data_IF_021286380035
#
_entry.id   IF_021286380035
#
_cell.length_a   1.000
_cell.length_b   1.000
_cell.length_c   1.000
_cell.angle_alpha   90.00
_cell.angle_beta   90.00
_cell.angle_gamma   90.00
#
_symmetry.space_group_name_H-M   'P 1'
#
loop_
_entity.id
_entity.type
_entity.pdbx_description
1 polymer ?
#
# COMPACT_ATOMS: atom_id res chain seq x y z
N UNK A 1 -11.46 26.46 -18.53
CA UNK A 1 -12.82 25.51 -19.41
C UNK A 1 -12.84 24.56 -20.59
N UNK A 2 -12.07 26.08 -21.49
CA UNK A 2 -12.49 25.15 -22.67
C UNK A 2 -11.87 24.14 -23.18
N UNK A 3 -10.48 23.66 -22.91
CA UNK A 3 -9.86 22.68 -22.73
C UNK A 3 -10.86 21.18 -22.25
N UNK A 4 -10.86 21.50 -21.47
CA UNK A 4 -11.72 20.39 -20.18
C UNK A 4 -12.97 19.62 -21.02
N UNK A 5 -13.65 20.89 -21.29
CA UNK A 5 -15.10 20.58 -22.48
C UNK A 5 -14.55 20.09 -23.41
N UNK A 6 -13.45 20.40 -24.22
CA UNK A 6 -13.26 19.44 -25.67
C UNK A 6 -13.29 18.11 -24.93
N UNK A 7 -11.89 17.93 -24.34
CA UNK A 7 -11.54 16.32 -23.56
C UNK A 7 -13.25 15.55 -23.38
N UNK A 8 -13.68 16.51 -22.19
CA UNK A 8 -14.87 15.50 -22.21
C UNK A 8 -16.01 15.18 -23.21
N UNK A 9 -16.15 16.06 -24.64
CA UNK A 9 -16.77 15.98 -25.42
C UNK A 9 -16.26 14.73 -26.25
N UNK A 10 -15.15 14.91 -26.88
CA UNK A 10 -14.51 13.95 -27.61
C UNK A 10 -14.56 12.29 -26.80
N UNK A 11 -14.63 12.57 -25.33
CA UNK A 11 -14.41 10.93 -24.71
C UNK A 11 -16.10 10.45 -24.74
N UNK A 12 -16.95 11.08 -24.62
CA UNK A 12 -18.09 10.66 -24.49
C UNK A 12 -19.10 10.45 -25.92
N UNK A 13 -18.21 11.35 -26.85
CA UNK A 13 -18.92 10.89 -28.22
C UNK A 13 -18.04 10.05 -28.74
N UNK A 14 -17.15 9.27 -28.72
CA UNK A 14 -16.28 8.27 -28.86
C UNK A 14 -16.96 7.52 -29.85
N UNK A 15 -16.83 7.00 -30.84
CA UNK A 15 -17.43 6.12 -32.14
C UNK A 15 -16.74 4.62 -31.76
N UNK A 16 -17.48 4.13 -31.09
CA UNK A 16 -17.21 2.24 -31.13
C UNK A 16 -18.08 1.74 -32.59
N UNK A 17 -18.12 1.86 -33.39
CA UNK A 17 -19.15 1.12 -34.44
C UNK A 17 -17.59 -0.04 -35.03
N UNK A 18 -16.44 0.25 -34.80
CA UNK A 18 -15.15 -0.24 -35.77
C UNK A 18 -14.88 -1.48 -34.17
N UNK A 19 -15.51 -1.28 -33.39
CA UNK A 19 -14.90 -1.91 -31.95
C UNK A 19 -15.40 -3.23 -31.88
N UNK A 20 -15.17 -4.02 -32.24
CA UNK A 20 -15.28 -5.82 -31.54
C UNK A 20 -15.38 -5.70 -30.58
N UNK A 21 -16.92 -5.55 -29.75
CA UNK A 21 -17.27 -5.43 -28.19
C UNK A 21 -17.20 -7.01 -27.87
N UNK A 22 -16.58 -7.44 -27.31
CA UNK A 22 -16.08 -8.60 -26.42
C UNK A 22 -17.29 -8.65 -24.87
N UNK A 23 -17.31 -9.58 -24.06
CA UNK A 23 -17.91 -9.18 -22.84
C UNK A 23 -16.93 -8.75 -21.99
N UNK A 24 -15.80 -8.43 -22.33
CA UNK A 24 -14.87 -7.50 -21.03
C UNK A 24 -14.12 -6.74 -22.34
N UNK A 25 -14.43 -5.29 -21.60
CA UNK A 25 -13.92 -4.09 -22.25
C UNK A 25 -12.51 -3.30 -21.29
N UNK A 26 -11.89 -2.72 -21.69
CA UNK A 26 -10.83 -1.79 -21.47
C UNK A 26 -10.71 -0.76 -21.34
N UNK A 27 -11.38 0.30 -21.60
CA UNK A 27 -11.42 2.06 -22.36
C UNK A 27 -9.98 2.57 -21.89
N UNK A 28 -9.33 2.91 -22.55
CA UNK A 28 -8.34 4.16 -21.81
C UNK A 28 -8.30 5.39 -23.18
N UNK A 29 -7.88 6.19 -21.84
CA UNK A 29 -7.89 7.33 -22.61
C UNK A 29 -7.57 8.59 -21.24
N UNK A 30 -7.22 10.09 -21.66
CA UNK A 30 -6.26 10.65 -20.70
C UNK A 30 -7.08 12.95 -21.11
N UNK A 31 -6.67 13.46 -19.69
CA UNK A 31 -7.66 14.10 -19.80
C UNK A 31 -6.83 15.44 -19.20
N UNK A 32 -6.87 16.64 -19.75
CA UNK A 32 -5.84 17.47 -18.68
C UNK A 32 -6.56 17.68 -17.43
N UNK A 33 -5.44 18.17 -16.28
CA UNK A 33 -5.69 17.56 -15.20
C UNK A 33 -5.80 19.15 -14.40
N UNK A 34 -7.44 19.33 -13.79
CA UNK A 34 -7.67 20.39 -13.69
C UNK A 34 -8.67 20.73 -12.28
N UNK A 35 -8.82 19.29 -12.00
CA UNK A 35 -9.29 18.64 -10.50
C UNK A 35 -7.91 18.22 -9.78
N UNK A 36 -8.73 17.93 -8.53
CA UNK A 36 -7.59 17.24 -7.15
C UNK A 36 -7.73 15.65 -7.18
N UNK A 37 -7.08 15.19 -6.79
CA UNK A 37 -7.08 13.55 -6.22
C UNK A 37 -8.55 13.14 -5.28
N UNK A 38 -8.28 14.67 -4.24
CA UNK A 38 -9.53 14.27 -3.59
C UNK A 38 -11.00 15.02 -3.92
N UNK A 39 -10.65 15.43 -4.80
CA UNK A 39 -11.84 16.42 -5.55
C UNK A 39 -12.77 14.71 -6.27
N UNK A 40 -11.62 14.10 -7.39
CA UNK A 40 -12.24 12.90 -7.81
C UNK A 40 -12.68 11.97 -7.21
N UNK A 41 -11.84 11.40 -5.64
CA UNK A 41 -12.70 10.45 -4.88
C UNK A 41 -13.97 11.05 -4.02
N UNK A 42 -13.85 12.39 -3.84
CA UNK A 42 -15.40 12.51 -3.30
C UNK A 42 -16.65 12.49 -3.92
N UNK A 43 -16.28 12.53 -5.51
CA UNK A 43 -17.45 12.28 -5.87
C UNK A 43 -17.81 10.69 -5.94
N UNK A 44 -17.17 9.62 -5.47
CA UNK A 44 -17.64 8.38 -5.78
C UNK A 44 -17.70 8.06 -3.99
N UNK A 45 -18.29 9.15 -3.14
CA UNK A 45 -18.92 9.03 -1.64
C UNK A 45 -19.92 7.43 -2.05
N UNK A 46 -20.41 7.24 -2.40
CA UNK A 46 -21.61 6.20 -2.68
C UNK A 46 -20.87 4.66 -3.29
N UNK A 47 -19.57 4.72 -3.61
CA UNK A 47 -18.74 3.97 -3.50
C UNK A 47 -17.65 3.33 -2.51
N UNK A 48 -18.30 3.66 -1.59
CA UNK A 48 -17.39 3.46 -0.04
C UNK A 48 -17.11 2.42 0.01
N UNK A 49 -16.01 1.65 0.36
CA UNK A 49 -16.03 0.59 1.02
C UNK A 49 -15.16 -0.36 -0.18
N UNK A 50 -15.04 0.49 -1.55
CA UNK A 50 -14.43 -0.18 -2.63
C UNK A 50 -13.62 1.10 -3.44
N UNK A 51 -13.03 1.98 -2.68
CA UNK A 51 -11.92 2.72 -3.02
C UNK A 51 -10.17 2.78 -2.73
N UNK A 52 -9.57 2.96 -3.23
CA UNK A 52 -8.19 2.86 -3.15
C UNK A 52 -7.15 4.45 -3.23
N UNK A 53 -5.97 4.86 -2.93
CA UNK A 53 -5.37 5.62 -3.67
C UNK A 53 -3.90 4.70 -2.95
N UNK A 54 -2.90 4.82 -4.30
CA UNK A 54 -1.47 4.77 -4.03
C UNK A 54 -0.63 5.83 -4.47
N UNK A 55 -0.46 7.00 -3.33
CA UNK A 55 1.07 7.77 -3.52
C UNK A 55 2.06 8.07 -2.91
N UNK A 56 2.85 7.43 -4.27
CA UNK A 56 4.75 7.09 -3.22
C UNK A 56 5.55 7.95 -4.02
N UNK A 57 6.22 8.00 -3.44
CA UNK A 57 7.39 9.69 -3.42
C UNK A 57 8.22 8.66 -4.81
N UNK A 58 8.46 8.06 -5.35
CA UNK A 58 9.21 7.28 -6.32
C UNK A 58 8.31 7.08 -7.48
N UNK A 59 7.13 7.52 -7.56
CA UNK A 59 6.05 7.18 -8.90
C UNK A 59 5.70 8.58 -9.60
N UNK A 60 5.93 9.57 -8.94
CA UNK A 60 5.58 10.65 -9.51
C UNK A 60 4.23 11.04 -9.75
N UNK A 61 3.56 9.90 -9.25
CA UNK A 61 1.81 9.99 -9.43
C UNK A 61 1.19 9.01 -8.19
N UNK A 62 -0.25 9.31 -8.58
CA UNK A 62 -0.93 8.89 -7.91
C UNK A 62 -1.97 8.07 -8.42
N UNK A 63 -2.39 7.09 -8.13
CA UNK A 63 -3.16 6.11 -8.54
C UNK A 63 -4.55 6.16 -7.25
N UNK A 64 -5.43 6.06 -8.04
CA UNK A 64 -6.93 5.93 -7.47
C UNK A 64 -7.95 4.96 -8.46
N UNK A 65 -8.00 3.94 -7.09
CA UNK A 65 -9.11 2.87 -8.31
C UNK A 65 -10.37 3.25 -7.11
N UNK A 66 -11.50 2.93 -7.88
CA UNK A 66 -13.23 3.30 -7.78
C UNK A 66 -13.52 2.41 -7.89
N UNK A 67 -14.33 1.43 -7.27
CA UNK A 67 -15.64 0.28 -7.45
C UNK A 67 -14.42 -0.90 -7.38
N UNK A 68 -14.67 -1.98 -7.28
CA UNK A 68 -14.03 -3.35 -7.41
C UNK A 68 -14.52 -4.53 -8.04
N UNK A 69 -14.13 -4.18 -9.29
CA UNK A 69 -15.11 -5.27 -10.78
C UNK A 69 -14.62 -6.53 -10.32
N UNK A 70 -13.52 -7.22 -9.92
CA UNK A 70 -12.69 -8.19 -9.73
C UNK A 70 -12.32 -8.32 -8.54
N UNK A 71 -12.15 -8.78 -7.22
CA UNK A 71 -11.22 -9.50 -6.29
C UNK A 71 -10.96 -10.71 -6.20
N UNK A 72 -9.79 -10.60 -5.77
CA UNK A 72 -9.21 -11.78 -5.24
C UNK A 72 -8.78 -11.73 -3.66
N UNK A 73 -9.65 -12.43 -3.00
CA UNK A 73 -9.41 -12.48 -1.54
C UNK A 73 -9.10 -13.37 -0.76
N UNK A 74 -8.09 -14.11 -0.40
CA UNK A 74 -7.73 -15.52 0.16
C UNK A 74 -7.19 -15.26 1.43
N UNK A 75 -7.37 -16.11 2.27
CA UNK A 75 -7.05 -16.50 3.59
C UNK A 75 -6.05 -17.39 3.66
N UNK A 76 -4.95 -17.44 4.03
CA UNK A 76 -4.07 -18.52 4.15
C UNK A 76 -3.22 -18.04 5.02
N UNK A 77 -2.38 -19.19 5.76
CA UNK A 77 -1.79 -19.03 7.46
C UNK A 77 -0.35 -18.94 6.51
N UNK A 78 -0.66 -19.21 5.29
CA UNK A 78 1.09 -19.02 5.00
C UNK A 78 1.43 -17.98 3.65
N UNK A 79 2.02 -16.78 3.65
CA UNK A 79 2.46 -15.89 2.92
C UNK A 79 3.21 -16.09 1.57
N UNK A 80 3.94 -17.40 1.48
CA UNK A 80 4.13 -18.02 0.81
C UNK A 80 3.29 -18.30 -0.34
N UNK A 81 2.61 -19.42 -0.03
CA UNK A 81 1.23 -19.90 -0.80
C UNK A 81 0.85 -18.97 -1.33
N UNK A 82 0.40 -17.62 -0.74
CA UNK A 82 -0.43 -16.40 -1.43
C UNK A 82 0.21 -16.29 -2.87
N UNK A 83 1.53 -16.03 -2.92
CA UNK A 83 2.07 -15.84 -4.10
C UNK A 83 2.62 -16.63 -5.25
N UNK A 84 2.55 -17.75 -4.57
CA UNK A 84 2.74 -19.11 -5.08
C UNK A 84 1.69 -20.23 -5.40
N UNK A 85 0.44 -19.88 -5.05
CA UNK A 85 -0.83 -20.51 -5.50
C UNK A 85 -1.09 -19.80 -6.81
N UNK A 86 -1.06 -20.58 -7.55
CA UNK A 86 -1.73 -20.43 -9.35
C UNK A 86 -2.70 -19.54 -9.24
N UNK A 87 -3.56 -19.03 -8.01
CA UNK A 87 -4.65 -18.61 -8.28
C UNK A 87 -5.00 -16.55 -8.57
N UNK A 88 -3.95 -15.75 -8.00
CA UNK A 88 -4.21 -14.50 -8.11
C UNK A 88 -3.33 -14.49 -9.15
N UNK A 89 -2.32 -14.77 -9.86
CA UNK A 89 -1.77 -14.24 -11.10
C UNK A 89 -1.52 -14.57 -12.00
N UNK A 90 -2.31 -16.17 -12.18
CA UNK A 90 -2.94 -17.35 -13.22
C UNK A 90 -4.77 -16.27 -13.48
N UNK A 91 -5.42 -16.01 -12.22
CA UNK A 91 -6.38 -15.40 -12.65
C UNK A 91 -6.48 -14.38 -13.49
N UNK A 92 -5.67 -13.40 -13.04
CA UNK A 92 -5.32 -12.06 -13.60
C UNK A 92 -5.30 -12.48 -15.00
N UNK A 93 -3.71 -13.16 -15.55
CA UNK A 93 -3.50 -13.35 -17.08
C UNK A 93 -4.93 -13.69 -17.54
N UNK A 94 -5.51 -15.20 -17.03
CA UNK A 94 -7.04 -15.37 -17.57
C UNK A 94 -7.58 -14.69 -17.61
N UNK A 95 -7.96 -13.87 -16.77
CA UNK A 95 -8.99 -12.17 -17.23
C UNK A 95 -8.20 -11.23 -18.23
N UNK A 96 -7.09 -11.21 -18.61
CA UNK A 96 -6.33 -10.43 -19.28
C UNK A 96 -6.40 -11.18 -21.07
N UNK A 97 -6.58 -12.12 -20.52
CA UNK A 97 -6.84 -13.09 -22.32
C UNK A 97 -8.01 -12.66 -23.02
N UNK A 98 -9.35 -12.15 -22.10
CA UNK A 98 -10.57 -12.18 -21.94
C UNK A 98 -11.28 -10.48 -22.24
N UNK A 99 -10.26 -9.98 -22.41
CA UNK A 99 -10.25 -8.66 -21.86
C UNK A 99 -9.72 -7.94 -23.55
N UNK A 100 -10.84 -7.18 -24.52
CA UNK A 100 -10.47 -6.39 -25.57
C UNK A 100 -10.44 -5.05 -24.93
N UNK A 101 -9.06 -4.14 -25.45
CA UNK A 101 -8.40 -3.20 -25.05
C UNK A 101 -8.18 -2.07 -26.30
N UNK A 102 -9.44 -0.50 -25.75
CA UNK A 102 -9.51 0.20 -26.73
C UNK A 102 -8.79 1.40 -25.61
N UNK A 103 -7.83 2.13 -26.53
CA UNK A 103 -7.07 3.56 -26.56
C UNK A 103 -7.57 4.36 -27.04
N UNK A 104 -8.32 5.41 -26.89
CA UNK A 104 -8.90 6.64 -27.69
C UNK A 104 -7.80 7.51 -27.77
N UNK A 105 -6.91 7.32 -26.98
CA UNK A 105 -5.70 8.49 -27.18
C UNK A 105 -4.12 8.20 -27.60
N UNK A 106 -4.09 6.83 -27.81
CA UNK A 106 -3.17 5.99 -28.52
C UNK A 106 -1.33 6.10 -27.34
N UNK A 107 -2.19 6.16 -26.04
CA UNK A 107 -1.02 6.23 -25.22
C UNK A 107 -0.49 4.74 -24.76
N UNK A 108 0.93 4.92 -24.63
CA UNK A 108 1.71 3.74 -24.57
C UNK A 108 1.16 3.54 -22.33
N UNK A 109 0.55 4.26 -22.01
CA UNK A 109 0.68 4.23 -20.43
C UNK A 109 -0.12 2.41 -19.82
N UNK A 110 0.47 2.09 -19.41
CA UNK A 110 -0.55 0.82 -19.05
C UNK A 110 -0.68 0.45 -17.64
N UNK A 111 -1.66 0.75 -17.22
CA UNK A 111 -2.94 0.76 -16.00
C UNK A 111 -3.40 0.24 -15.22
N UNK A 112 -4.40 -1.26 -16.26
CA UNK A 112 -4.88 -2.11 -16.11
C UNK A 112 -4.43 -3.17 -14.80
N UNK A 113 -4.56 -3.33 -14.18
CA UNK A 113 -4.21 -4.08 -13.24
C UNK A 113 -4.46 -4.66 -12.06
N UNK A 114 -3.93 -5.42 -11.24
CA UNK A 114 -4.18 -5.55 -9.84
C UNK A 114 -3.84 -4.73 -8.30
N UNK A 115 -4.25 -4.46 -7.63
CA UNK A 115 -4.12 -3.54 -6.77
C UNK A 115 -4.33 -4.07 -5.67
N UNK A 116 -3.58 -3.99 -4.10
CA UNK A 116 -3.94 -4.61 -2.85
C UNK A 116 -2.26 -5.13 -2.14
N UNK A 117 -2.24 -6.04 -1.53
CA UNK A 117 -1.59 -6.31 -0.92
C UNK A 117 -1.56 -7.98 -0.33
N UNK A 118 -0.55 -8.05 0.70
CA UNK A 118 -0.56 -9.83 1.32
C UNK A 118 0.19 -9.49 2.64
N UNK A 119 -0.91 -9.68 3.85
CA UNK A 119 -0.52 -9.25 5.06
C UNK A 119 0.21 -10.58 5.81
N UNK A 120 0.56 -10.35 7.27
CA UNK A 120 1.14 -11.44 8.11
C UNK A 120 0.81 -12.81 8.19
N UNK A 121 -0.74 -13.03 7.63
CA UNK A 121 -1.68 -14.26 7.77
C UNK A 121 -2.18 -13.96 9.35
N UNK A 122 -2.41 -12.88 9.80
CA UNK A 122 -2.95 -12.87 11.29
C UNK A 122 -4.13 -11.97 11.04
N UNK A 123 -5.15 -11.70 9.71
CA UNK A 123 -6.39 -10.99 9.64
C UNK A 123 -7.28 -11.33 10.35
N UNK A 124 -7.45 -12.89 10.36
CA UNK A 124 -8.43 -13.59 10.94
C UNK A 124 -8.77 -13.35 12.18
N UNK A 125 -7.67 -13.44 12.97
CA UNK A 125 -7.19 -13.62 14.17
C UNK A 125 -7.82 -11.95 15.27
N UNK A 126 -7.74 -11.07 14.29
CA UNK A 126 -8.02 -9.73 15.15
C UNK A 126 -9.20 -9.00 14.28
N UNK A 127 -10.16 -8.37 15.46
CA UNK A 127 -11.14 -7.74 15.02
C UNK A 127 -11.04 -6.39 13.87
N UNK A 128 -9.57 -5.93 13.78
CA UNK A 128 -9.59 -4.54 13.34
C UNK A 128 -9.17 -4.69 11.92
N UNK A 129 -8.80 -6.27 11.36
CA UNK A 129 -8.99 -6.62 9.96
C UNK A 129 -9.89 -7.38 9.60
N UNK A 130 -11.09 -7.56 10.19
CA UNK A 130 -12.13 -8.29 9.50
C UNK A 130 -12.74 -7.97 8.70
N UNK A 131 -12.37 -7.08 7.54
CA UNK A 131 -12.80 -6.78 6.04
C UNK A 131 -11.71 -7.04 5.21
N UNK A 132 -10.83 -7.18 5.64
CA UNK A 132 -9.52 -7.45 4.80
C UNK A 132 -9.07 -9.82 4.84
N UNK A 133 -8.92 -9.95 4.00
CA UNK A 133 -7.83 -11.58 4.06
C UNK A 133 -6.88 -11.07 3.98
N UNK A 134 -6.08 -12.21 4.22
CA UNK A 134 -4.48 -12.34 4.22
C UNK A 134 -4.35 -11.81 2.96
N UNK A 135 -4.31 -12.05 1.99
CA UNK A 135 -4.27 -11.23 0.70
C UNK A 135 -5.35 -10.92 -0.13
N UNK A 136 -5.57 -10.06 -0.53
CA UNK A 136 -6.63 -9.05 -0.60
C UNK A 136 -5.34 -8.09 -2.18
N UNK A 137 -6.70 -8.30 -3.38
CA UNK A 137 -5.98 -7.70 -4.68
C UNK A 137 -7.70 -7.86 -5.53
N UNK A 138 -7.28 -6.17 -6.05
CA UNK A 138 -9.15 -5.69 -6.73
C UNK A 138 -8.12 -5.39 -8.02
N UNK A 139 -9.18 -5.34 -9.33
CA UNK A 139 -9.26 -4.74 -10.58
C UNK A 139 -10.07 -3.87 -9.83
N UNK A 140 -9.96 -2.30 -10.33
CA UNK A 140 -11.42 -1.38 -10.05
C UNK A 140 -12.08 -1.07 -11.49
N UNK A 141 -13.03 -0.65 -11.09
CA UNK A 141 -14.00 -0.22 -12.11
C UNK A 141 -13.38 1.08 -13.10
N UNK A 142 -13.05 1.81 -12.16
CA UNK A 142 -12.37 3.09 -12.68
C UNK A 142 -11.13 3.44 -11.84
N UNK A 143 -9.84 3.40 -13.05
CA UNK A 143 -9.00 3.86 -12.55
C UNK A 143 -8.61 5.26 -13.12
N UNK A 144 -7.88 5.91 -12.38
CA UNK A 144 -7.30 7.32 -12.58
C UNK A 144 -6.40 7.27 -11.71
N UNK A 145 -5.12 7.72 -12.80
CA UNK A 145 -3.74 7.86 -12.95
C UNK A 145 -3.76 9.28 -12.73
N UNK A 146 -3.30 10.40 -11.60
CA UNK A 146 -2.97 11.89 -12.11
C UNK A 146 -1.25 11.91 -12.17
N UNK A 147 -1.10 12.09 -13.17
CA UNK A 147 0.74 12.12 -14.01
C UNK A 147 0.96 13.48 -14.87
N UNK A 148 1.72 14.15 -14.60
CA UNK A 148 2.23 15.55 -14.35
C UNK A 148 1.10 16.44 -14.53
N UNK A 149 0.80 17.09 -16.04
CA UNK A 149 -0.58 17.60 -16.25
C UNK A 149 -1.38 17.14 -17.14
N UNK A 150 -1.98 15.73 -16.28
CA UNK A 150 -2.78 14.73 -17.37
C UNK A 150 -3.36 13.80 -16.19
N UNK A 151 -4.23 13.48 -16.43
CA UNK A 151 -4.99 12.29 -15.86
C UNK A 151 -5.00 11.27 -16.84
N UNK A 152 -4.88 10.00 -16.48
CA UNK A 152 -4.88 8.82 -17.47
C UNK A 152 -6.20 8.03 -16.66
N UNK A 153 -7.28 7.48 -17.58
CA UNK A 153 -8.74 6.74 -17.01
C UNK A 153 -8.28 5.59 -17.69
N UNK A 154 -8.48 4.21 -16.76
CA UNK A 154 -8.72 2.90 -17.42
C UNK A 154 -10.08 2.60 -16.59
N UNK A 155 -11.31 2.38 -17.90
CA UNK A 155 -12.47 1.99 -17.32
C UNK A 155 -12.85 0.44 -17.70
N UNK A 156 -12.93 -0.35 -16.86
CA UNK A 156 -13.15 -1.90 -17.25
C UNK A 156 -14.28 -2.28 -16.77
N UNK A 157 -14.78 -2.66 -18.41
CA UNK A 157 -16.48 -3.22 -18.18
C UNK A 157 -16.07 -5.09 -18.07
N UNK A 158 -16.80 -5.44 -17.02
CA UNK A 158 -17.46 -7.12 -17.53
C UNK A 158 -18.95 -6.69 -17.81
N UNK A 159 -19.40 -7.15 -18.93
CA UNK A 159 -20.36 -6.98 -19.54
C UNK A 159 -21.40 -8.07 -19.13
N UNK A 160 -22.61 -8.49 -18.71
CA UNK A 160 -23.69 -10.04 -18.87
C UNK A 160 -24.13 -9.87 -20.33
N UNK A 161 -24.50 -10.89 -21.19
CA UNK A 161 -25.32 -10.72 -22.24
C UNK A 161 -26.98 -9.79 -22.11
N UNK A 162 -26.59 -9.43 -23.18
CA UNK A 162 -27.88 -8.56 -23.45
C UNK A 162 -27.89 -7.02 -23.03
N UNK A 163 -26.60 -6.40 -22.32
CA UNK A 163 -26.03 -5.26 -21.54
C UNK A 163 -25.93 -4.21 -23.08
N UNK A 164 -26.75 -2.91 -23.14
CA UNK A 164 -26.02 -2.62 -24.05
C UNK A 164 -25.25 -1.52 -23.68
N UNK A 165 -23.69 -1.53 -24.25
CA UNK A 165 -22.47 -0.96 -23.90
C UNK A 165 -22.63 0.63 -24.03
N UNK A 166 -23.13 0.80 -25.17
CA UNK A 166 -23.38 2.80 -24.78
C UNK A 166 -24.24 3.37 -23.50
N UNK A 167 -25.12 2.46 -23.42
CA UNK A 167 -25.60 3.29 -21.89
C UNK A 167 -24.82 2.63 -20.86
N UNK A 168 -24.23 1.70 -20.43
CA UNK A 168 -23.04 1.28 -19.72
C UNK A 168 -21.83 2.27 -20.22
N UNK A 169 -21.41 2.57 -20.73
CA UNK A 169 -20.38 3.56 -21.15
C UNK A 169 -20.65 5.20 -20.56
N UNK A 170 -22.67 5.92 -20.92
CA UNK A 170 -22.60 6.74 -20.79
C UNK A 170 -22.40 6.77 -19.42
N UNK A 171 -23.51 6.13 -18.66
CA UNK A 171 -23.57 5.60 -17.28
C UNK A 171 -22.24 5.46 -16.34
N UNK A 172 -20.86 5.23 -16.92
CA UNK A 172 -19.67 4.80 -15.74
C UNK A 172 -18.98 6.14 -16.50
N UNK A 173 -19.33 7.54 -17.56
CA UNK A 173 -18.35 8.11 -17.68
C UNK A 173 -19.16 9.39 -17.43
N UNK A 174 -20.16 9.54 -16.34
CA UNK A 174 -21.37 10.06 -15.91
C UNK A 174 -20.04 11.81 -14.94
N UNK A 175 -19.28 10.79 -14.08
CA UNK A 175 -18.44 11.45 -13.13
C UNK A 175 -17.57 12.11 -14.15
N UNK A 176 -17.26 12.40 -15.39
CA UNK A 176 -16.81 13.39 -16.05
C UNK A 176 -17.82 15.10 -15.93
N UNK A 177 -18.59 14.68 -16.23
CA UNK A 177 -19.55 15.88 -16.15
C UNK A 177 -19.55 16.63 -14.74
N UNK A 178 -19.65 15.48 -13.67
CA UNK A 178 -19.63 16.26 -12.63
C UNK A 178 -18.03 17.12 -12.22
N UNK A 179 -17.14 16.54 -12.80
CA UNK A 179 -15.71 17.06 -12.89
C UNK A 179 -15.37 18.40 -13.32
N UNK A 180 -16.26 18.46 -15.01
CA UNK A 180 -16.29 19.63 -15.58
C UNK A 180 -16.91 20.83 -14.74
N UNK A 181 -17.71 20.68 -13.99
CA UNK A 181 -19.20 21.76 -13.22
C UNK A 181 -18.47 21.80 -11.60
N UNK A 182 -17.56 21.09 -11.36
CA UNK A 182 -16.88 21.10 -9.63
C UNK A 182 -18.22 21.32 -9.03
N UNK A 183 -18.32 20.22 -8.50
CA UNK A 183 -19.30 20.80 -7.32
C UNK A 183 -18.38 20.46 -6.09
N UNK A 184 -18.29 21.34 -5.22
CA UNK A 184 -17.37 21.09 -3.33
C UNK A 184 -18.13 20.13 -2.88
N UNK A 185 -17.45 18.96 -2.80
CA UNK A 185 -18.32 18.31 -1.71
C UNK A 185 -17.83 18.72 -0.53
N UNK A 186 -19.05 18.33 0.78
CA UNK A 186 -18.94 18.50 1.87
C UNK A 186 -18.44 17.40 2.88
N UNK A 187 -17.14 17.82 2.85
CA UNK A 187 -16.09 16.85 3.98
C UNK A 187 -16.26 17.03 5.48
N UNK A 188 -16.58 16.36 6.76
CA UNK A 188 -16.47 15.97 7.69
C UNK A 188 -15.26 15.62 8.29
N UNK A 189 -14.24 16.75 8.99
CA UNK A 189 -13.22 16.01 8.64
C UNK A 189 -12.97 15.48 10.35
N UNK A 190 -12.06 14.34 10.71
CA UNK A 190 -12.38 13.83 11.87
C UNK A 190 -12.07 14.00 13.16
N UNK A 191 -12.60 14.39 14.20
CA UNK A 191 -12.36 14.73 15.41
C UNK A 191 -12.20 14.00 16.59
N UNK A 192 -10.84 13.86 16.59
CA UNK A 192 -10.63 12.89 18.31
C UNK A 192 -11.78 13.33 19.16
N UNK A 193 -12.31 11.97 19.82
CA UNK A 193 -13.32 11.74 21.00
C UNK A 193 -12.23 11.44 21.92
N UNK A 194 -11.17 9.82 21.87
CA UNK A 194 -10.81 9.49 23.30
C UNK A 194 -9.71 8.94 22.55
N UNK A 195 -8.42 8.56 23.39
CA UNK A 195 -7.43 7.94 22.31
C UNK A 195 -7.07 7.31 23.61
N UNK A 196 -6.81 5.66 23.35
CA UNK A 196 -6.90 4.50 24.68
C UNK A 196 -5.34 3.91 24.13
N UNK A 197 -4.24 3.65 25.06
CA UNK A 197 -3.05 2.82 24.78
C UNK A 197 -4.26 1.15 24.98
N UNK A 198 -4.15 0.36 24.06
CA UNK A 198 -4.49 -1.10 24.21
C UNK A 198 -3.31 -1.72 25.20
N UNK A 199 -3.61 -2.35 26.38
CA UNK A 199 -2.71 -3.30 27.32
C UNK A 199 -1.81 -2.52 27.51
N UNK A 200 -1.27 -1.28 28.00
CA UNK A 200 -0.47 -0.47 28.29
C UNK A 200 0.83 -0.91 29.28
N UNK A 201 0.14 -1.48 30.72
CA UNK A 201 1.09 -2.63 31.08
C UNK A 201 1.65 -4.07 30.55
N UNK A 202 0.85 -4.41 30.29
CA UNK A 202 1.57 -5.77 29.05
C UNK A 202 3.07 -4.84 28.28
N UNK A 203 2.59 -4.02 27.02
CA UNK A 203 3.59 -3.08 26.18
C UNK A 203 5.06 -3.12 27.21
N UNK A 204 4.47 -2.04 28.65
CA UNK A 204 5.53 -1.69 29.65
C UNK A 204 6.27 -3.06 30.42
N UNK A 205 5.63 -4.10 30.66
CA UNK A 205 6.58 -5.28 30.68
C UNK A 205 7.22 -5.84 29.56
N UNK A 206 7.22 -5.89 28.48
CA UNK A 206 7.40 -6.35 27.00
C UNK A 206 8.91 -5.93 27.15
N UNK A 207 8.49 -4.48 27.22
CA UNK A 207 9.75 -3.13 26.97
C UNK A 207 10.99 -3.68 27.78
N UNK A 208 10.66 -4.01 29.80
CA UNK A 208 11.67 -4.10 30.78
C UNK A 208 12.66 -5.74 30.24
N UNK A 209 11.26 -6.69 29.55
CA UNK A 209 11.46 -7.86 29.24
C UNK A 209 12.48 -8.10 28.16
N UNK A 210 12.64 -7.47 27.08
CA UNK A 210 13.42 -7.51 25.95
C UNK A 210 14.69 -6.52 26.30
N UNK A 211 14.58 -5.40 26.99
CA UNK A 211 15.92 -4.93 27.14
C UNK A 211 16.67 -5.62 28.15
N UNK A 212 16.25 -6.79 29.24
CA UNK A 212 17.00 -7.51 29.74
C UNK A 212 17.44 -8.71 28.62
N UNK A 213 17.18 -8.98 27.75
CA UNK A 213 17.34 -9.96 26.80
C UNK A 213 18.28 -9.28 25.90
N UNK A 214 18.18 -8.15 25.98
CA UNK A 214 18.89 -7.55 25.26
C UNK A 214 20.85 -7.16 25.56
N UNK A 215 20.53 -6.68 27.12
CA UNK A 215 21.49 -6.92 28.42
C UNK A 215 22.24 -7.85 28.28
N UNK A 216 21.33 -9.33 28.28
CA UNK A 216 22.07 -10.69 28.46
C UNK A 216 22.65 -11.14 27.39
N UNK A 217 22.48 -10.16 26.14
CA UNK A 217 22.93 -10.45 24.75
C UNK A 217 22.07 -11.88 23.98
N UNK A 218 20.83 -12.16 24.53
CA UNK A 218 19.98 -13.15 23.68
C UNK A 218 19.46 -12.44 22.36
N UNK A 219 19.21 -11.09 22.62
CA UNK A 219 18.73 -10.24 21.57
C UNK A 219 20.11 -9.26 21.22
N UNK A 220 20.08 -8.87 20.07
CA UNK A 220 20.90 -7.34 19.98
C UNK A 220 20.11 -6.09 19.76
N UNK A 221 18.98 -6.32 19.40
CA UNK A 221 18.16 -5.44 19.11
C UNK A 221 16.30 -6.10 19.06
N UNK A 222 15.39 -5.48 18.94
CA UNK A 222 14.16 -6.42 19.08
C UNK A 222 13.32 -4.94 18.32
N UNK A 223 12.45 -5.04 17.27
CA UNK A 223 11.27 -4.01 16.94
C UNK A 223 10.17 -4.33 17.91
N UNK A 224 10.07 -3.59 18.63
CA UNK A 224 8.41 -3.89 19.87
C UNK A 224 7.49 -3.22 18.97
N UNK A 225 6.12 -3.64 18.76
CA UNK A 225 5.44 -2.89 18.00
C UNK A 225 3.88 -2.71 19.30
N UNK A 226 3.34 -1.42 19.26
CA UNK A 226 2.21 -0.76 20.30
C UNK A 226 1.09 -0.63 19.30
N UNK A 227 -0.22 -1.01 19.96
CA UNK A 227 -1.40 -0.66 19.03
C UNK A 227 -1.94 0.86 20.26
N UNK A 228 -2.69 1.55 19.55
CA UNK A 228 -3.57 2.72 20.12
C UNK A 228 -4.50 3.00 19.24
N UNK A 229 -6.01 2.66 20.13
CA UNK A 229 -7.06 3.15 19.73
C UNK A 229 -7.88 4.51 19.90
N UNK A 230 -8.36 5.00 18.79
CA UNK A 230 -8.52 5.96 18.73
C UNK A 230 -10.02 6.13 18.16
N UNK A 231 -10.73 6.70 18.88
CA UNK A 231 -12.05 6.88 18.44
C UNK A 231 -12.55 8.49 18.02
N UNK A 232 -13.20 8.43 17.51
CA UNK A 232 -13.64 9.94 16.73
C UNK A 232 -15.19 9.96 16.89
N UNK A 233 -15.49 11.28 16.66
CA UNK A 233 -16.55 11.60 17.29
C UNK A 233 -17.54 11.16 15.61
N UNK A 234 -16.91 11.47 14.32
CA UNK A 234 -17.88 11.09 13.01
C UNK A 234 -16.98 10.15 12.55
N UNK A 235 -17.41 9.42 11.75
CA UNK A 235 -16.70 8.11 11.14
C UNK A 235 -16.21 8.90 9.94
N UNK A 236 -14.31 8.48 9.78
CA UNK A 236 -13.60 9.31 8.84
C UNK A 236 -13.90 8.53 7.20
N UNK A 237 -13.85 8.85 6.74
CA UNK A 237 -13.83 8.97 5.19
C UNK A 237 -12.26 9.00 4.15
N UNK A 238 -12.09 7.85 3.11
CA UNK A 238 -11.21 8.06 2.36
C UNK A 238 -10.67 9.64 1.88
N UNK A 239 -11.92 10.07 1.45
CA UNK A 239 -11.62 11.50 1.03
C UNK A 239 -11.19 12.54 1.79
N UNK A 240 -11.63 12.73 3.27
CA UNK A 240 -10.97 13.38 4.13
C UNK A 240 -9.54 13.49 4.60
N UNK A 241 -9.31 11.82 4.53
CA UNK A 241 -8.06 11.19 4.93
C UNK A 241 -6.92 11.99 4.10
N UNK A 242 -7.76 11.80 2.59
CA UNK A 242 -6.55 12.04 1.42
C UNK A 242 -6.59 13.63 1.42
N UNK A 243 -7.71 14.48 1.53
CA UNK A 243 -7.24 16.29 1.40
C UNK A 243 -6.32 16.82 2.25
N UNK A 244 -6.61 15.80 3.53
CA UNK A 244 -5.75 16.17 4.71
C UNK A 244 -3.96 15.64 4.41
N UNK A 245 -3.84 14.30 4.09
CA UNK A 245 -2.54 14.11 3.77
C UNK A 245 -1.67 14.72 2.33
N UNK A 246 -2.58 15.21 2.07
CA UNK A 246 -2.14 15.93 0.42
C UNK A 246 -1.75 17.32 0.96
N UNK A 247 -2.31 18.13 1.59
CA UNK A 247 -2.23 19.11 2.02
C UNK A 247 -0.98 19.36 2.70
N UNK A 248 -0.84 18.26 3.61
CA UNK A 248 0.53 17.83 4.18
C UNK A 248 2.16 17.67 3.34
N UNK A 249 1.42 17.20 2.04
CA UNK A 249 2.06 16.91 1.29
C UNK A 249 2.84 15.63 1.59
N UNK A 250 2.42 14.68 2.32
CA UNK A 250 2.90 13.45 2.42
C UNK A 250 2.51 12.17 1.38
N UNK A 251 3.41 11.19 1.24
CA UNK A 251 3.20 10.29 0.43
C UNK A 251 2.37 9.22 1.31
N UNK A 252 1.31 8.38 0.63
CA UNK A 252 0.34 7.35 1.35
C UNK A 252 0.23 6.14 0.47
N UNK A 253 -0.77 5.28 0.68
CA UNK A 253 -1.28 4.29 0.72
C UNK A 253 -2.86 4.07 1.41
N UNK A 254 -3.71 4.57 0.93
CA UNK A 254 -5.27 4.20 1.53
C UNK A 254 -5.91 3.50 0.89
N UNK A 255 -6.60 2.26 1.46
CA UNK A 255 -7.44 1.55 0.62
C UNK A 255 -8.75 1.00 1.61
N UNK A 256 -9.98 0.97 0.82
CA UNK A 256 -11.05 0.90 1.59
C UNK A 256 -11.11 -0.77 1.18
N UNK A 257 -11.75 -1.50 2.23
CA UNK A 257 -12.42 -2.67 2.41
C UNK A 257 -13.99 -3.07 2.86
N UNK A 258 -14.68 -2.84 2.39
CA UNK A 258 -16.37 -2.81 2.71
C UNK A 258 -16.46 -1.64 4.20
N UNK A 259 -16.20 -2.19 5.09
CA UNK A 259 -16.69 -0.94 6.28
C UNK A 259 -14.88 -0.14 6.74
N UNK A 260 -14.02 -0.93 6.62
CA UNK A 260 -12.55 -0.88 7.08
C UNK A 260 -12.01 0.40 5.95
N UNK A 261 -11.55 0.73 6.49
CA UNK A 261 -9.88 1.62 5.94
C UNK A 261 -8.77 1.71 5.93
N UNK A 262 -7.88 1.07 5.65
CA UNK A 262 -6.31 1.22 5.96
C UNK A 262 -5.51 2.13 5.17
N UNK A 263 -4.66 2.65 6.10
CA UNK A 263 -3.98 3.76 5.88
C UNK A 263 -2.27 3.56 5.86
N UNK A 264 -1.35 3.87 5.28
CA UNK A 264 -0.05 3.55 5.64
C UNK A 264 0.49 5.33 4.87
N UNK A 265 1.50 5.76 6.01
CA UNK A 265 2.06 6.92 5.43
C UNK A 265 3.39 6.55 5.55
N UNK A 266 4.21 7.28 4.41
CA UNK A 266 5.67 7.05 4.28
C UNK A 266 6.05 5.55 3.93
N UNK A 267 4.82 5.18 2.85
CA UNK A 267 5.50 3.75 2.63
C UNK A 267 6.79 3.43 1.68
N UNK A 268 7.60 2.74 2.01
CA UNK A 268 9.02 2.15 1.43
C UNK A 268 8.95 1.17 0.33
N UNK A 269 9.47 1.23 -0.65
CA UNK A 269 9.24 0.95 -1.88
C UNK A 269 10.77 -0.71 -1.63
N UNK A 270 9.90 -2.06 -1.61
CA UNK A 270 10.67 -2.90 -1.66
C UNK A 270 10.86 -3.92 -2.66
N UNK A 271 9.63 -3.81 -3.47
CA UNK A 271 10.30 -4.38 -4.97
C UNK A 271 9.95 -3.38 -5.97
N UNK A 272 10.58 -3.54 -7.13
CA UNK A 272 10.27 -3.00 -8.53
C UNK A 272 10.83 -3.95 -9.20
N UNK A 273 8.87 -4.51 -10.13
CA UNK A 273 9.81 -5.13 -11.70
C UNK A 273 9.43 -4.46 -12.55
N UNK A 274 10.34 -3.71 -13.22
CA UNK A 274 9.93 -3.26 -14.67
C UNK A 274 10.84 -3.67 -15.99
N UNK A 275 9.95 -3.67 -16.91
CA UNK A 275 10.63 -4.48 -18.21
C UNK A 275 11.28 -5.36 -17.57
N UNK A 276 12.53 -6.06 -18.14
CA UNK A 276 13.39 -6.67 -17.52
C UNK A 276 14.55 -6.89 -16.53
N UNK A 277 13.72 -6.05 -15.41
CA UNK A 277 14.84 -5.96 -14.57
C UNK A 277 13.90 -5.98 -13.07
N UNK A 278 14.22 -6.77 -12.30
CA UNK A 278 13.87 -6.52 -10.93
C UNK A 278 14.80 -6.20 -10.43
N UNK A 279 14.30 -5.39 -8.85
CA UNK A 279 15.15 -4.65 -8.12
C UNK A 279 14.52 -4.62 -6.35
N UNK A 280 15.04 -5.60 -5.67
CA UNK A 280 14.64 -5.77 -4.50
C UNK A 280 15.38 -4.59 -3.38
N UNK A 281 14.83 -3.79 -2.52
CA UNK A 281 15.36 -3.03 -2.00
C UNK A 281 15.10 -3.10 -0.31
N UNK A 282 16.66 -3.67 -0.18
CA UNK A 282 17.15 -3.58 1.45
C UNK A 282 17.42 -2.52 2.15
N UNK A 283 16.37 -1.91 2.85
CA UNK A 283 16.95 -1.36 4.19
C UNK A 283 18.02 -1.25 5.24
N UNK A 284 18.80 -0.43 4.57
CA UNK A 284 20.03 -0.87 5.92
C UNK A 284 20.16 0.19 6.99
N UNK A 285 19.72 1.27 6.83
CA UNK A 285 19.84 2.36 7.81
C UNK A 285 17.96 3.30 7.96
N UNK A 286 17.65 3.39 9.01
CA UNK A 286 16.21 4.27 9.36
C UNK A 286 17.08 5.12 9.99
N UNK A 287 17.30 6.21 9.33
CA UNK A 287 17.74 7.62 10.56
C UNK A 287 16.08 7.97 11.21
N UNK A 288 14.87 7.79 10.81
CA UNK A 288 13.67 8.10 11.12
C UNK A 288 12.34 7.84 11.45
N UNK A 289 12.18 6.30 11.36
CA UNK A 289 11.49 5.65 11.40
C UNK A 289 11.02 5.83 13.29
N UNK A 290 12.08 5.68 14.03
CA UNK A 290 12.59 5.31 15.22
C UNK A 290 12.91 6.75 16.07
N UNK A 291 13.53 7.40 15.86
CA UNK A 291 14.72 8.27 16.95
C UNK A 291 15.19 9.44 15.77
N UNK A 292 15.71 10.29 16.25
CA UNK A 292 16.70 11.36 15.89
C UNK A 292 18.03 11.34 15.51
N UNK A 293 18.08 9.81 16.72
CA UNK A 293 19.68 9.17 16.61
C UNK A 293 19.91 8.14 14.91
N UNK A 294 21.11 8.50 14.17
CA UNK A 294 21.39 7.27 13.38
C UNK A 294 20.88 6.00 13.47
N UNK A 295 20.18 4.99 13.95
CA UNK A 295 20.50 3.69 14.64
C UNK A 295 21.07 3.02 12.83
N UNK A 296 22.31 2.62 12.87
CA UNK A 296 23.03 1.24 11.92
C UNK A 296 21.70 0.34 12.28
N UNK A 297 20.64 -0.26 11.70
CA UNK A 297 19.83 -1.29 11.89
C UNK A 297 20.82 -2.81 11.85
N UNK A 298 21.89 -2.80 11.19
CA UNK A 298 22.54 -4.02 11.27
C UNK A 298 24.09 -3.69 11.42
N UNK A 299 24.56 -5.00 11.61
CA UNK A 299 25.96 -5.67 11.25
C UNK A 299 25.82 -5.82 9.51
N UNK A 300 26.03 -5.05 8.35
CA UNK A 300 25.94 -4.36 7.55
C UNK A 300 26.08 -5.93 6.33
N UNK A 301 26.84 -6.86 6.63
CA UNK A 301 27.35 -7.79 6.02
C UNK A 301 26.61 -9.08 5.91
N UNK A 302 26.45 -9.96 7.09
CA UNK A 302 25.49 -10.79 7.45
C UNK A 302 24.43 -11.40 6.57
N UNK A 303 23.09 -9.51 6.71
CA UNK A 303 22.07 -10.39 6.22
C UNK A 303 22.05 -9.52 4.77
N UNK A 304 23.11 -9.20 4.50
CA UNK A 304 22.99 -8.84 3.16
C UNK A 304 23.53 -9.71 2.53
N UNK A 305 24.42 -10.61 2.68
CA UNK A 305 25.18 -11.60 1.98
C UNK A 305 24.19 -12.88 2.04
N UNK A 306 23.10 -13.22 3.49
CA UNK A 306 22.42 -14.12 3.08
C UNK A 306 21.17 -13.83 2.30
N UNK A 307 20.44 -12.52 1.50
CA UNK A 307 19.67 -12.61 1.18
C UNK A 307 20.28 -12.12 -0.55
N UNK A 308 20.96 -12.00 -0.69
CA UNK A 308 21.96 -12.33 -2.08
C UNK A 308 22.13 -13.63 -2.37
N UNK A 309 22.28 -14.50 -1.36
CA UNK A 309 22.08 -15.92 -1.80
C UNK A 309 21.13 -16.45 -1.63
N UNK A 310 19.93 -16.24 -0.95
CA UNK A 310 18.65 -16.61 -1.05
C UNK A 310 17.92 -16.20 -2.37
N UNK A 311 18.21 -14.73 -2.94
CA UNK A 311 17.51 -14.53 -4.29
C UNK A 311 18.36 -15.15 -5.15
N UNK A 312 19.90 -15.55 -4.73
CA UNK A 312 20.38 -16.26 -5.61
C UNK A 312 19.98 -17.75 -5.91
N UNK A 313 19.80 -18.19 -5.05
CA UNK A 313 18.80 -19.73 -4.87
C UNK A 313 17.88 -19.80 -5.20
N UNK A 314 17.08 -18.88 -5.22
CA UNK A 314 15.78 -19.24 -5.92
C UNK A 314 15.24 -18.72 -7.43
N UNK A 315 16.61 -17.72 -7.46
CA UNK A 315 15.98 -17.41 -9.18
C UNK A 315 17.35 -17.78 -9.85
N UNK A 316 18.48 -18.60 -8.78
CA UNK A 316 19.57 -19.23 -9.83
C UNK A 316 20.22 -18.03 -10.91
N UNK A 317 20.21 -17.30 -10.31
CA UNK A 317 21.03 -15.89 -11.21
C UNK A 317 21.97 -15.37 -10.17
N UNK A 318 23.22 -14.27 -10.27
CA UNK A 318 23.68 -13.16 -9.84
C UNK A 318 22.91 -12.13 -9.51
N UNK A 319 23.00 -11.55 -9.00
CA UNK A 319 22.55 -9.94 -8.41
C UNK A 319 23.73 -8.69 -8.12
N UNK A 320 23.33 -7.85 -9.09
CA UNK A 320 24.71 -6.86 -8.57
C UNK A 320 24.17 -6.16 -7.54
N UNK A 321 24.65 -5.58 -6.84
CA UNK A 321 24.32 -4.47 -5.60
C UNK A 321 24.99 -3.18 -5.70
N UNK A 322 23.83 -2.36 -5.47
CA UNK A 322 23.94 -1.22 -5.62
C UNK A 322 23.55 -0.46 -4.27
N UNK A 323 24.12 0.72 -4.19
CA UNK A 323 23.65 1.67 -2.59
C UNK A 323 22.67 2.65 -3.47
N UNK A 324 21.41 3.04 -2.87
CA UNK A 324 20.69 3.47 -3.71
C UNK A 324 20.23 4.79 -2.16
N UNK A 325 19.94 5.86 -2.46
CA UNK A 325 19.72 6.88 -1.49
C UNK A 325 18.43 7.84 -1.95
N UNK A 326 17.47 7.70 -0.84
CA UNK A 326 15.82 8.19 -1.30
C UNK A 326 15.93 9.05 0.10
N UNK A 327 15.55 10.60 -0.72
CA UNK A 327 15.06 11.48 -0.15
C UNK A 327 13.95 11.50 0.74
N UNK A 328 13.35 11.18 1.51
CA UNK A 328 11.95 11.05 2.05
C UNK A 328 12.20 12.28 3.53
N UNK A 329 11.13 13.38 3.06
CA UNK A 329 11.23 14.71 3.22
C UNK A 329 12.34 15.47 3.58
N UNK A 330 12.39 15.47 4.47
CA UNK A 330 14.17 16.53 4.88
C UNK A 330 15.39 15.29 5.29
N UNK A 331 14.99 13.96 5.43
CA UNK A 331 15.75 13.28 5.40
C UNK A 331 16.49 11.81 4.86
N UNK A 332 17.41 11.58 4.51
CA UNK A 332 17.72 10.46 4.06
C UNK A 332 17.51 9.46 3.85
N UNK A 333 17.03 8.52 3.66
CA UNK A 333 17.40 7.02 3.85
C UNK A 333 18.22 6.08 3.13
N UNK A 334 19.24 5.10 3.36
CA UNK A 334 20.02 4.72 2.73
C UNK A 334 19.54 3.18 2.18
N UNK A 335 19.31 2.88 1.33
CA UNK A 335 19.50 1.33 0.96
C UNK A 335 20.04 0.48 0.07
N UNK A 336 20.01 -0.95 0.44
CA UNK A 336 20.77 -1.56 -0.83
C UNK A 336 19.87 -2.20 -1.69
N UNK A 337 19.87 -2.25 -2.57
CA UNK A 337 19.48 -2.40 -3.78
C UNK A 337 20.05 -3.16 -4.86
N UNK A 338 19.55 -4.87 -4.54
CA UNK A 338 19.68 -6.00 -5.46
C UNK A 338 19.15 -5.56 -6.76
N UNK A 339 20.12 -6.18 -8.37
CA UNK A 339 19.47 -5.97 -9.15
C UNK A 339 19.75 -6.76 -10.12
N UNK A 340 18.66 -7.43 -10.93
CA UNK A 340 19.33 -8.50 -11.96
C UNK A 340 18.00 -8.46 -13.00
N UNK A 341 18.68 -9.05 -14.09
CA UNK A 341 17.93 -9.04 -15.18
C UNK A 341 16.67 -10.22 -15.09
N UNK A 342 15.83 -10.52 -15.27
CA UNK A 342 14.64 -11.28 -15.28
C UNK A 342 14.26 -12.12 -16.63
N UNK A 343 14.06 -12.78 -16.42
CA UNK A 343 13.31 -13.81 -17.57
C UNK A 343 12.07 -13.76 -17.95
N UNK A 344 11.54 -14.29 -16.68
CA UNK A 344 10.03 -13.97 -16.46
C UNK A 344 9.54 -13.21 -15.35
N UNK A 345 8.51 -11.91 -15.84
CA UNK A 345 7.92 -11.07 -14.87
C UNK A 345 6.88 -11.51 -13.57
N UNK A 346 6.70 -12.67 -13.91
CA UNK A 346 5.96 -13.82 -13.21
C UNK A 346 6.57 -14.30 -11.84
N UNK A 347 8.19 -14.89 -12.22
CA UNK A 347 8.91 -15.19 -11.43
C UNK A 347 9.34 -14.63 -10.28
N UNK A 348 9.89 -12.79 -10.97
CA UNK A 348 10.05 -11.72 -10.05
C UNK A 348 9.18 -11.31 -8.89
N UNK A 349 7.94 -11.44 -9.59
CA UNK A 349 7.00 -11.13 -8.33
C UNK A 349 7.05 -12.12 -7.32
N UNK A 350 7.22 -13.37 -6.93
CA UNK A 350 8.03 -14.13 -6.21
C UNK A 350 9.24 -14.12 -5.43
N UNK A 351 9.87 -12.63 -5.79
CA UNK A 351 10.48 -12.17 -4.80
C UNK A 351 10.22 -11.39 -3.47
N UNK A 352 9.00 -11.45 -3.78
CA UNK A 352 7.93 -10.94 -2.16
C UNK A 352 8.63 -12.08 -1.13
N UNK A 353 8.32 -13.22 -1.53
CA UNK A 353 8.40 -14.34 -0.68
C UNK A 353 9.70 -14.47 -0.14
N UNK A 354 10.73 -14.24 -0.81
CA UNK A 354 12.18 -13.70 -0.18
C UNK A 354 12.53 -12.60 0.61
N UNK A 355 11.49 -11.67 0.40
CA UNK A 355 12.03 -10.43 1.38
C UNK A 355 11.00 -10.37 2.52
N UNK A 356 9.70 -11.20 2.41
CA UNK A 356 8.85 -10.87 3.86
C UNK A 356 8.89 -12.60 4.47
N UNK A 357 8.70 -12.31 5.53
CA UNK A 357 8.79 -11.35 6.30
C UNK A 357 9.90 -10.23 6.75
N UNK A 358 9.91 -9.00 6.45
CA UNK A 358 11.45 -8.19 6.53
C UNK A 358 11.74 -8.63 7.87
N UNK A 359 13.14 -9.27 8.25
CA UNK A 359 13.88 -9.66 9.18
C UNK A 359 14.31 -8.64 10.24
N UNK A 360 14.00 -7.48 9.18
CA UNK A 360 14.65 -5.94 10.10
C UNK A 360 14.04 -5.63 10.81
N UNK A 361 12.56 -5.78 10.69
CA UNK A 361 11.20 -4.50 10.83
C UNK A 361 11.03 -6.06 12.56
N UNK A 362 11.30 -6.85 12.72
CA UNK A 362 11.24 -7.66 13.91
C UNK A 362 12.52 -7.91 14.48
N UNK A 363 13.40 -8.18 14.73
CA UNK A 363 14.55 -7.75 15.40
C UNK A 363 16.35 -8.61 15.02
N UNK A 364 16.89 -8.88 15.84
CA UNK A 364 18.03 -9.20 15.31
C UNK A 364 18.73 -10.27 16.79
N UNK A 365 18.91 -11.46 17.25
CA UNK A 365 18.66 -12.39 15.99
C UNK A 365 17.36 -13.13 15.72
N UNK A 366 17.19 -13.30 14.56
CA UNK A 366 15.74 -12.85 13.92
C UNK A 366 15.10 -14.02 14.90
N UNK A 367 15.62 -15.26 14.45
CA UNK A 367 15.26 -16.55 15.48
C UNK A 367 14.30 -16.04 16.76
N UNK A 368 15.55 -15.61 17.76
CA UNK A 368 15.05 -15.02 18.94
C UNK A 368 14.32 -14.08 19.35
N UNK A 369 14.29 -13.03 17.99
CA UNK A 369 13.23 -12.01 18.30
C UNK A 369 11.82 -12.36 17.90
N UNK A 370 11.87 -13.25 16.79
CA UNK A 370 10.50 -13.73 16.52
C UNK A 370 9.54 -14.87 17.35
N UNK A 371 10.85 -15.72 18.77
CA UNK A 371 10.18 -16.12 19.55
C UNK A 371 9.87 -15.32 20.53
N UNK A 372 10.63 -13.95 20.82
CA UNK A 372 9.79 -12.62 21.43
C UNK A 372 8.75 -12.38 21.62
N UNK A 373 8.58 -12.21 20.20
CA UNK A 373 7.38 -11.34 19.40
C UNK A 373 6.22 -12.53 19.82
N UNK A 374 6.30 -13.44 19.19
CA UNK A 374 5.10 -14.72 19.23
C UNK A 374 4.89 -14.71 20.14
N UNK A 375 5.63 -15.05 21.82
CA UNK A 375 5.01 -15.22 22.96
C UNK A 375 4.26 -14.03 23.90
N UNK A 376 5.44 -12.69 23.69
CA UNK A 376 4.86 -11.44 24.22
C UNK A 376 3.59 -10.46 23.55
N UNK A 377 3.78 -10.66 22.69
CA UNK A 377 3.26 -9.69 21.20
C UNK A 377 2.60 -10.78 20.67
N UNK A 378 1.13 -11.25 20.51
CA UNK A 378 0.67 -12.48 20.34
C UNK A 378 -1.10 -11.98 19.52
N UNK A 379 -0.39 -10.73 19.24
CA UNK A 379 -1.89 -9.95 18.63
C UNK A 379 -1.40 -10.06 17.48
N UNK A 380 -2.29 -9.93 16.13
CA UNK A 380 -2.13 -10.04 14.58
C UNK A 380 -1.74 -8.41 14.39
N UNK A 381 -0.72 -8.36 13.24
CA UNK A 381 -0.54 -6.77 12.73
C UNK A 381 -0.98 -6.61 11.37
N UNK A 382 -1.81 -7.60 11.00
CA UNK A 382 -2.03 -7.31 9.29
C UNK A 382 -1.26 -7.44 8.40
N UNK A 383 -2.01 -5.78 7.73
CA UNK A 383 -1.23 -5.39 6.96
C UNK A 383 0.34 -4.23 6.89
N UNK A 384 0.39 -4.25 8.49
CA UNK A 384 1.32 -3.42 9.41
C UNK A 384 3.11 -3.74 8.76
N UNK A 385 3.74 -3.79 8.40
CA UNK A 385 4.81 -3.96 7.74
C UNK A 385 5.12 -5.20 6.80
N UNK A 386 3.59 -4.95 6.11
CA UNK A 386 4.05 -5.98 5.05
C UNK A 386 3.83 -5.53 3.49
N UNK A 387 3.67 -6.40 2.34
CA UNK A 387 3.66 -5.39 1.24
C UNK A 387 2.43 -4.94 0.82
N UNK A 388 2.23 -4.13 0.05
CA UNK A 388 1.51 -3.63 -0.02
C UNK A 388 1.46 -2.71 -1.72
N UNK A 389 0.99 -3.07 -2.65
CA UNK A 389 1.17 -2.54 -3.77
C UNK A 389 0.43 -2.46 -5.43
N UNK A 390 0.70 -3.12 -6.65
CA UNK A 390 0.23 -3.23 -7.79
C UNK A 390 0.74 -3.85 -8.84
N UNK A 391 0.21 -4.69 -9.57
CA UNK A 391 0.74 -5.48 -10.75
C UNK A 391 0.19 -5.33 -11.80
N UNK A 392 0.67 -4.66 -12.61
CA UNK A 392 0.12 -4.46 -13.98
C UNK A 392 -0.66 -5.40 -15.01
N UNK A 393 -0.62 -4.77 -16.38
CA UNK A 393 -1.10 -6.25 -17.33
C UNK A 393 0.18 -6.15 -18.25
N UNK A 394 1.44 -5.68 -17.79
CA UNK A 394 2.14 -6.32 -18.13
C UNK A 394 3.28 -6.98 -17.61
N UNK A 395 2.66 -6.92 -16.09
CA UNK A 395 3.58 -7.88 -14.97
C UNK A 395 4.29 -6.79 -14.75
N UNK A 396 4.17 -5.70 -14.88
CA UNK A 396 5.62 -4.55 -14.18
C UNK A 396 4.29 -4.31 -12.56
N UNK A 397 5.55 -4.74 -11.59
CA UNK A 397 4.74 -5.08 -10.46
C UNK A 397 6.05 -3.89 -9.50
N UNK A 398 5.15 -3.05 -8.46
CA UNK A 398 5.88 -2.47 -7.10
C UNK A 398 5.04 -2.47 -6.08
N UNK A 399 5.85 -2.71 -4.90
CA UNK A 399 5.12 -2.94 -3.75
C UNK A 399 6.25 -2.22 -2.74
N UNK A 400 5.54 -1.87 -2.01
CA UNK A 400 6.12 -0.98 -0.86
C UNK A 400 5.69 -1.66 0.51
N UNK A 401 6.33 -1.73 1.78
CA UNK A 401 6.30 -1.98 2.77
C UNK A 401 4.93 -0.89 3.78
N UNK A 402 4.67 -1.34 4.84
CA UNK A 402 3.62 -0.45 5.31
C UNK A 402 4.16 -0.59 6.13
N UNK A 403 4.92 1.10 6.72
CA UNK A 403 5.22 0.60 7.98
C UNK A 403 4.56 1.78 9.51
N UNK A 404 4.33 2.72 8.85
CA UNK A 404 3.19 3.65 9.85
C UNK A 404 1.87 3.25 9.11
N UNK A 405 1.40 2.47 9.64
CA UNK A 405 -0.11 1.77 9.81
C UNK A 405 -1.34 2.61 10.59
N UNK A 406 -2.62 2.65 10.04
CA UNK A 406 -3.47 2.22 10.73
C UNK A 406 -4.96 1.75 9.76
N UNK A 407 -5.99 1.75 10.73
CA UNK A 407 -6.80 0.37 10.50
C UNK A 407 -8.00 1.44 11.03
N UNK A 408 -8.74 2.11 10.30
CA UNK A 408 -10.26 2.54 10.77
C UNK A 408 -11.46 1.49 10.35
N UNK A 409 -12.17 1.07 11.19
CA UNK A 409 -13.70 0.48 11.32
C UNK A 409 -15.00 1.63 11.82
N UNK A 410 -15.52 1.72 10.91
CA UNK A 410 -16.16 3.15 11.11
C UNK A 410 -15.62 3.99 11.70
N UNK A 411 -15.71 4.30 13.50
CA UNK A 411 -15.37 5.39 13.68
C UNK A 411 -13.96 5.09 14.68
N UNK A 412 -13.62 3.51 14.82
CA UNK A 412 -13.08 3.59 15.70
C UNK A 412 -11.26 3.26 14.87
N UNK A 413 -10.89 3.91 15.39
CA UNK A 413 -9.00 3.69 14.48
C UNK A 413 -8.08 2.82 14.97
N UNK A 414 -7.74 1.56 14.79
CA UNK A 414 -6.33 1.17 15.41
C UNK A 414 -5.22 1.70 14.65
N UNK A 415 -4.58 2.86 15.43
CA UNK A 415 -2.74 3.23 15.01
C UNK A 415 -1.17 2.09 15.83
N UNK A 416 -0.85 1.60 14.65
CA UNK A 416 -0.36 0.87 14.90
C UNK A 416 1.42 1.41 14.61
N UNK A 417 2.10 1.48 16.04
CA UNK A 417 3.34 2.10 16.23
C UNK A 417 4.58 1.43 16.62
N UNK A 418 5.57 1.16 16.12
CA UNK A 418 6.84 0.31 16.84
C UNK A 418 7.60 1.09 17.58
N UNK A 419 8.59 0.43 18.43
CA UNK A 419 10.01 1.51 19.05
C UNK A 419 10.74 0.17 18.63
N UNK A 420 12.12 0.53 18.23
CA UNK A 420 13.39 0.16 18.00
C UNK A 420 14.03 -0.05 19.19
N UNK A 421 14.44 -1.11 19.60
CA UNK A 421 15.35 -1.49 21.30
C UNK A 421 16.47 -1.80 20.59
N UNK A 422 17.34 -1.38 21.45
CA UNK A 422 18.85 -1.49 21.31
C UNK A 422 19.79 -1.65 22.68
N UNK A 423 20.91 -2.21 23.07
CA UNK A 423 21.64 -2.08 23.94
C UNK A 423 21.94 -0.34 24.75
N UNK A 424 21.79 0.50 23.96
CA UNK A 424 22.35 1.69 24.56
C UNK A 424 20.82 2.57 25.34
N UNK A 425 19.67 1.48 25.15
CA UNK A 425 18.44 2.27 25.55
C UNK A 425 17.78 1.82 26.78
N UNK A 426 17.47 2.81 27.46
CA UNK A 426 16.53 3.25 28.83
C UNK A 426 15.16 3.09 28.64
N UNK A 427 14.60 2.37 30.05
CA UNK A 427 13.27 2.34 30.02
C UNK A 427 12.79 3.56 29.38
N UNK A 428 12.62 4.69 30.44
CA UNK A 428 12.45 5.79 30.47
C UNK A 428 12.32 6.73 29.16
N UNK A 429 13.40 6.28 28.21
CA UNK A 429 13.72 7.05 27.26
C UNK A 429 13.11 5.96 26.07
N UNK A 430 12.91 5.13 26.17
CA UNK A 430 11.82 3.93 24.76
C UNK A 430 10.54 4.65 25.35
N UNK A 431 10.16 5.11 26.53
CA UNK A 431 8.63 5.47 26.88
C UNK A 431 8.47 6.89 26.19
N UNK A 432 9.54 7.62 26.86
CA UNK A 432 9.50 9.16 26.08
C UNK A 432 9.31 8.74 24.66
N UNK A 433 10.26 8.18 24.00
CA UNK A 433 10.47 8.40 22.59
C UNK A 433 9.17 7.98 21.99
N UNK A 434 8.46 6.27 22.45
CA UNK A 434 7.05 5.66 21.79
C UNK A 434 6.56 6.76 22.13
N UNK A 435 5.93 7.61 23.07
CA UNK A 435 4.73 8.61 24.27
C UNK A 435 4.72 9.57 22.61
N UNK A 436 6.33 10.34 22.12
CA UNK A 436 6.39 11.49 21.33
C UNK A 436 6.20 10.63 19.53
N UNK A 437 6.51 9.62 18.90
CA UNK A 437 6.09 9.22 18.03
C UNK A 437 4.37 9.22 18.18
N UNK A 438 3.64 8.39 19.65
CA UNK A 438 2.11 8.08 19.34
C UNK A 438 1.74 9.65 18.66
N UNK A 439 2.02 11.08 19.49
CA UNK A 439 1.50 11.67 19.97
C UNK A 439 1.81 12.73 18.18
N UNK A 440 3.14 12.68 17.61
CA UNK A 440 3.30 12.91 16.47
C UNK A 440 1.92 12.69 15.40
N UNK A 441 1.83 11.33 15.71
CA UNK A 441 0.40 10.75 14.74
C UNK A 441 -0.56 11.26 14.73
N UNK A 442 -0.86 11.30 16.25
CA UNK A 442 -2.36 11.91 16.74
C UNK A 442 -2.60 13.68 16.28
N UNK A 443 -1.90 14.06 15.46
CA UNK A 443 -1.64 15.42 14.30
C UNK A 443 -2.19 15.45 13.54
N UNK A 444 -2.48 13.79 12.94
CA UNK A 444 -3.27 13.71 11.62
C UNK A 444 -4.85 13.76 11.87
N UNK A 445 -5.48 13.63 12.89
CA UNK A 445 -6.39 14.02 13.34
C UNK A 445 -6.88 15.35 13.82
N UNK A 446 -5.95 16.06 14.65
CA UNK A 446 -6.07 17.15 15.21
C UNK A 446 -5.90 18.65 14.51
N UNK A 447 -6.59 19.08 14.18
CA UNK A 447 -6.32 20.75 13.69
C UNK A 447 -6.96 21.70 14.87
#
# INVERSE_FOLDING_TARGET
>A
MENIMNDYQRIINYDFNDVVLDNKLVVKFKMKKTFSEWDFISLFSHKRGERFIIKTPDSRSSKIGIGYEKTWLLDSNDFLSSFDNKNILSGFEELKTQVTFIDIDEHDEEYFGLYGGVSDGSNKSTQEWVDFSDTSFVVPEILAVFKGDFVYFTLFFDMEDGVDFLELWRKRTEFLEKLVFQEEPLLNEPKISVVRDIYPEVWQENIRKALLKIEQGELKRLVLPRKNQILLENRTSLAAITKYLLNKKRYFIAFEMKKSLFVTTNPLVSLDVDDEELKAYLYLKQENLFSDKSVVMFDEKDIFIRYKEEFKAKFEKDFEVSDDKMLMGKKLDVYAVLKTRIISKQKAIKALSVLYPIPLLKGYPEIAAEEFLKENCPTGYGFWYSPFGYINANLDARFYTCGNTMIALENMITLFTSILLSKDDSYDEVIERTNSIVSSRLKLFNH
#
